data_IF_485262799550
#
_entry.id   IF_485262799550
#
_cell.length_a   1.000
_cell.length_b   1.000
_cell.length_c   1.000
_cell.angle_alpha   90.00
_cell.angle_beta   90.00
_cell.angle_gamma   90.00
#
_symmetry.space_group_name_H-M   'P 1'
#
loop_
_entity.id
_entity.type
_entity.pdbx_description
1 polymer ?
#
# COMPACT_ATOMS: atom_id res chain seq x y z
N UNK A 1 -76.27 -14.10 34.15
CA UNK A 1 -74.87 -13.47 35.02
C UNK A 1 -73.35 -13.05 34.52
N UNK A 2 -73.11 -11.98 34.42
CA UNK A 2 -71.71 -11.56 33.60
C UNK A 2 -70.67 -12.42 33.53
N UNK A 3 -69.92 -12.35 32.66
CA UNK A 3 -69.08 -11.20 32.22
C UNK A 3 -68.29 -11.39 31.23
N UNK A 4 -68.07 -10.40 30.47
CA UNK A 4 -66.97 -10.02 29.08
C UNK A 4 -66.08 -10.56 29.34
N UNK A 5 -65.29 -10.94 28.07
CA UNK A 5 -63.25 -10.83 27.70
C UNK A 5 -63.21 -10.67 26.71
N UNK A 6 -62.89 -9.14 25.96
CA UNK A 6 -62.29 -8.68 25.02
C UNK A 6 -60.82 -9.49 25.05
N UNK A 7 -60.62 -10.20 23.52
CA UNK A 7 -58.86 -10.57 23.65
C UNK A 7 -58.78 -10.18 22.18
N UNK A 8 -58.34 -8.85 21.92
CA UNK A 8 -57.63 -8.23 20.51
C UNK A 8 -56.57 -8.61 20.24
N UNK A 9 -56.05 -9.43 19.12
CA UNK A 9 -54.69 -9.55 19.00
C UNK A 9 -54.24 -10.18 17.40
N UNK A 10 -54.38 -9.33 16.02
CA UNK A 10 -53.12 -8.55 15.65
C UNK A 10 -52.65 -9.78 14.85
N UNK A 11 -52.81 -8.98 13.66
CA UNK A 11 -52.27 -9.55 12.52
C UNK A 11 -50.49 -9.79 12.25
N UNK A 12 -49.81 -10.60 12.30
CA UNK A 12 -48.71 -10.72 12.01
C UNK A 12 -48.06 -10.59 10.57
N UNK A 13 -47.76 -9.46 10.35
CA UNK A 13 -47.21 -9.45 8.98
C UNK A 13 -45.81 -9.79 9.00
N UNK A 14 -45.26 -10.79 7.92
CA UNK A 14 -43.87 -11.17 7.71
C UNK A 14 -43.37 -10.07 7.09
N UNK A 15 -42.24 -9.60 7.74
CA UNK A 15 -41.38 -8.57 6.84
C UNK A 15 -40.00 -9.82 6.50
N UNK A 16 -39.60 -9.88 5.17
CA UNK A 16 -38.81 -10.14 5.12
C UNK A 16 -37.68 -9.29 4.84
N UNK A 17 -36.68 -9.79 5.71
CA UNK A 17 -35.67 -8.78 6.25
C UNK A 17 -34.55 -8.86 5.26
N UNK A 18 -33.77 -8.31 4.10
CA UNK A 18 -33.13 -8.28 3.09
C UNK A 18 -31.46 -8.17 3.82
N UNK A 19 -30.80 -8.88 3.95
CA UNK A 19 -29.44 -8.93 4.64
C UNK A 19 -28.51 -7.75 4.01
N UNK A 20 -28.31 -6.49 4.41
CA UNK A 20 -27.41 -5.54 4.44
C UNK A 20 -25.86 -5.95 4.23
N UNK A 21 -25.24 -5.95 3.39
CA UNK A 21 -24.05 -6.44 3.37
C UNK A 21 -23.37 -5.55 4.19
N UNK A 22 -22.64 -6.18 5.34
CA UNK A 22 -21.20 -5.37 6.27
C UNK A 22 -20.60 -4.84 5.75
N UNK A 23 -20.30 -3.86 5.58
CA UNK A 23 -19.16 -2.76 5.25
C UNK A 23 -18.01 -3.43 5.81
N UNK A 24 -17.06 -3.56 4.95
CA UNK A 24 -15.53 -4.13 5.18
C UNK A 24 -14.70 -3.59 6.23
N UNK A 25 -14.69 -3.95 7.41
CA UNK A 25 -13.61 -3.36 8.27
C UNK A 25 -12.40 -3.13 7.77
N UNK A 26 -12.06 -1.80 7.50
CA UNK A 26 -10.70 -1.68 7.72
C UNK A 26 -9.85 -2.07 8.90
N UNK A 27 -8.76 -2.82 8.52
CA UNK A 27 -7.76 -2.42 9.65
C UNK A 27 -7.54 -1.24 10.56
N UNK A 28 -7.75 -1.48 11.94
CA UNK A 28 -7.69 -0.43 12.88
C UNK A 28 -6.54 0.05 12.82
N UNK A 29 -6.03 1.27 12.57
CA UNK A 29 -5.11 1.91 12.84
C UNK A 29 -4.19 1.65 13.98
N UNK A 30 -2.67 1.30 13.61
CA UNK A 30 -2.09 1.00 14.53
C UNK A 30 -2.14 2.34 15.62
N UNK A 31 -2.36 2.08 16.76
CA UNK A 31 -2.76 3.24 17.94
C UNK A 31 -1.49 3.08 18.90
N UNK A 32 -0.65 3.95 18.64
CA UNK A 32 0.73 3.87 19.13
C UNK A 32 1.73 5.09 17.76
N UNK A 33 1.30 5.78 17.25
CA UNK A 33 2.41 6.06 16.32
C UNK A 33 2.25 7.85 16.69
N UNK A 34 3.22 8.52 17.42
CA UNK A 34 3.78 9.54 17.24
C UNK A 34 4.44 9.89 15.74
N UNK A 35 4.18 11.05 15.08
CA UNK A 35 4.40 11.07 13.45
C UNK A 35 5.36 10.73 13.13
N UNK A 36 5.61 9.53 12.66
CA UNK A 36 6.54 8.59 11.82
C UNK A 36 7.63 9.39 11.51
N UNK A 37 8.36 9.41 11.42
CA UNK A 37 9.73 10.36 10.63
C UNK A 37 10.42 9.42 9.70
N UNK A 38 10.65 9.94 9.05
CA UNK A 38 11.20 9.54 7.95
C UNK A 38 12.71 8.97 8.14
N UNK A 39 13.03 7.31 7.60
CA UNK A 39 14.17 6.49 7.63
C UNK A 39 13.80 6.24 9.58
N UNK A 40 12.72 6.16 9.89
CA UNK A 40 12.10 5.11 11.03
C UNK A 40 12.08 3.50 11.16
N UNK A 41 12.32 2.55 11.63
CA UNK A 41 12.33 1.19 11.36
C UNK A 41 11.66 0.63 12.31
N UNK A 42 10.87 -0.64 12.19
CA UNK A 42 10.01 -1.15 13.13
C UNK A 42 10.23 -3.09 12.72
N UNK A 43 10.32 -3.90 13.34
CA UNK A 43 10.28 -5.06 13.64
C UNK A 43 8.84 -5.08 13.22
N UNK A 44 8.53 -6.33 12.23
CA UNK A 44 6.98 -6.89 12.23
C UNK A 44 7.37 -8.60 11.46
N UNK A 45 6.23 -8.93 12.12
CA UNK A 45 6.46 -10.98 11.87
C UNK A 45 6.57 -11.15 10.56
N UNK A 46 7.05 -11.71 9.66
CA UNK A 46 6.85 -11.99 8.46
C UNK A 46 5.22 -12.85 7.88
N UNK A 47 4.94 -12.37 6.70
CA UNK A 47 3.52 -12.08 6.58
C UNK A 47 2.80 -11.38 7.05
N UNK A 48 2.83 -10.22 7.84
CA UNK A 48 2.17 -8.92 8.63
C UNK A 48 2.21 -8.42 7.39
N UNK A 49 0.93 -7.40 6.94
CA UNK A 49 0.90 -6.19 5.97
C UNK A 49 2.10 -5.11 6.36
N UNK A 50 2.53 -4.70 5.52
CA UNK A 50 3.24 -3.57 5.30
C UNK A 50 2.68 -2.64 5.05
N UNK A 51 2.81 -1.65 5.90
CA UNK A 51 2.10 -0.57 6.00
C UNK A 51 2.15 0.52 4.51
N UNK A 52 1.17 1.37 4.08
CA UNK A 52 1.61 2.25 3.39
C UNK A 52 2.64 3.37 3.31
N UNK A 53 3.70 2.99 2.51
CA UNK A 53 5.25 4.41 2.46
C UNK A 53 6.12 3.95 3.63
N UNK A 54 5.93 2.42 3.89
CA UNK A 54 7.48 1.58 4.35
C UNK A 54 7.24 0.66 3.06
N UNK A 55 9.13 0.37 3.40
CA UNK A 55 9.24 -0.75 2.85
C UNK A 55 10.13 -1.78 3.92
N UNK A 56 10.42 -2.81 2.99
CA UNK A 56 11.60 -4.01 3.74
C UNK A 56 12.45 -3.73 3.50
N UNK A 57 13.60 -3.51 4.47
CA UNK A 57 14.90 -3.36 4.54
C UNK A 57 16.14 -4.45 4.82
N UNK A 58 15.44 -5.15 5.75
CA UNK A 58 16.28 -6.58 6.09
C UNK A 58 14.90 -7.26 6.37
N UNK A 59 14.91 -8.65 6.48
CA UNK A 59 14.30 -9.83 6.53
C UNK A 59 15.44 -10.93 7.46
N UNK A 60 14.82 -11.69 8.41
CA UNK A 60 15.41 -13.09 8.93
C UNK A 60 14.10 -14.17 8.88
N UNK A 61 14.59 -14.91 9.38
CA UNK A 61 13.52 -16.07 9.22
C UNK A 61 11.88 -15.98 9.93
N UNK A 62 11.95 -14.94 10.57
CA UNK A 62 10.80 -15.07 11.46
C UNK A 62 10.12 -13.89 11.40
N UNK A 63 11.17 -12.70 11.02
CA UNK A 63 10.80 -11.01 11.48
C UNK A 63 10.97 -10.75 10.20
N UNK A 64 10.45 -9.58 9.35
CA UNK A 64 10.97 -8.45 8.58
C UNK A 64 11.53 -6.70 9.39
N UNK A 65 12.46 -6.26 9.16
CA UNK A 65 12.35 -5.11 9.40
C UNK A 65 12.08 -4.13 8.74
N UNK A 66 11.11 -3.29 8.80
CA UNK A 66 10.70 -2.00 7.72
C UNK A 66 11.08 -0.94 8.00
N UNK A 67 11.26 0.09 6.91
CA UNK A 67 11.54 1.35 6.71
C UNK A 67 10.79 2.26 6.27
N UNK A 68 10.19 3.11 7.12
CA UNK A 68 9.66 4.73 6.59
C UNK A 68 10.10 5.13 5.77
N UNK A 69 9.44 5.18 4.41
CA UNK A 69 10.26 6.24 3.46
C UNK A 69 9.48 7.43 2.89
N UNK A 70 8.16 7.55 3.94
CA UNK A 70 7.32 9.12 3.78
C UNK A 70 8.40 10.25 3.99
N UNK A 71 7.97 11.14 3.25
CA UNK A 71 8.74 12.49 3.38
C UNK A 71 10.33 12.44 2.64
N UNK A 72 9.78 11.53 1.70
CA UNK A 72 11.43 11.35 0.62
C UNK A 72 11.34 12.43 -0.04
N UNK A 73 12.59 12.82 -0.96
CA UNK A 73 13.00 14.04 -1.72
C UNK A 73 13.39 13.05 -2.62
N UNK A 74 13.37 13.64 -4.42
CA UNK A 74 13.54 13.19 -5.19
C UNK A 74 15.14 13.02 -5.27
N UNK A 75 15.39 11.86 -6.28
CA UNK A 75 16.94 11.41 -5.67
C UNK A 75 17.18 10.19 -4.88
N UNK A 76 16.12 10.39 -3.83
CA UNK A 76 16.28 9.57 -2.61
C UNK A 76 16.78 7.97 -3.24
N UNK A 77 17.31 7.13 -2.60
CA UNK A 77 17.65 6.04 -2.81
C UNK A 77 17.94 4.58 -1.46
N UNK A 78 16.39 3.72 -1.71
CA UNK A 78 16.83 2.86 -0.97
C UNK A 78 17.11 1.10 -1.54
N UNK A 79 18.29 0.12 -0.68
CA UNK A 79 17.99 -1.27 -1.01
C UNK A 79 16.85 -1.89 0.04
N UNK A 80 15.61 -2.27 -0.76
CA UNK A 80 14.82 -2.67 -0.44
C UNK A 80 14.96 -4.62 -0.67
N UNK A 81 14.29 -5.41 0.54
CA UNK A 81 14.23 -6.93 -0.22
C UNK A 81 13.31 -7.25 -1.19
N UNK A 82 13.61 -8.71 -1.46
CA UNK A 82 12.72 -8.97 -2.89
C UNK A 82 11.63 -9.10 -2.59
N UNK A 83 10.48 -8.97 -2.95
CA UNK A 83 8.55 -8.79 -2.26
C UNK A 83 8.29 -7.82 -1.23
N UNK A 84 9.26 -6.56 -0.94
CA UNK A 84 9.27 -5.42 -0.67
C UNK A 84 7.84 -4.97 -0.97
N UNK A 85 6.93 -3.90 -1.36
CA UNK A 85 6.02 -3.32 -1.50
C UNK A 85 7.36 -2.11 -2.29
N UNK A 86 6.71 -1.33 -3.00
CA UNK A 86 7.27 -0.43 -4.04
C UNK A 86 6.35 1.18 -3.24
N UNK A 87 6.59 1.84 -2.77
CA UNK A 87 5.12 3.05 -2.14
C UNK A 87 5.30 3.47 -3.80
N UNK A 88 4.03 4.74 -3.30
CA UNK A 88 3.74 5.77 -4.74
C UNK A 88 5.06 6.58 -4.64
N UNK A 89 5.49 7.04 -6.07
CA UNK A 89 6.62 8.15 -6.27
C UNK A 89 8.00 7.15 -6.10
N UNK A 90 7.94 5.95 -5.49
CA UNK A 90 8.82 5.27 -6.12
C UNK A 90 9.06 4.68 -7.53
N UNK A 91 10.45 4.07 -7.71
CA UNK A 91 10.57 3.42 -9.16
C UNK A 91 11.66 2.29 -8.60
N UNK A 92 11.71 0.89 -9.91
CA UNK A 92 12.93 0.21 -9.20
C UNK A 92 13.75 0.53 -10.23
N UNK A 93 14.67 1.00 -9.60
CA UNK A 93 16.36 1.36 -10.74
C UNK A 93 17.26 0.32 -10.81
N UNK A 94 17.15 -0.76 -10.44
CA UNK A 94 18.56 -1.57 -9.83
C UNK A 94 17.39 -3.38 -9.40
N UNK A 95 17.56 -4.40 -10.23
CA UNK A 95 17.42 -5.36 -9.35
C UNK A 95 18.71 -6.12 -9.10
N UNK A 96 19.00 -6.61 -7.87
CA UNK A 96 20.62 -6.98 -7.20
C UNK A 96 20.11 -8.24 -6.63
N UNK A 97 19.44 -9.35 -6.84
CA UNK A 97 19.46 -10.82 -7.09
C UNK A 97 18.36 -10.78 -6.07
N UNK A 98 18.49 -11.32 -4.57
CA UNK A 98 17.70 -10.79 -3.31
C UNK A 98 17.15 -9.58 -3.16
N UNK A 99 17.40 -8.25 -3.35
CA UNK A 99 17.02 -7.37 -3.24
C UNK A 99 16.80 -5.87 -4.14
N UNK A 100 15.94 -5.07 -4.56
CA UNK A 100 16.09 -4.21 -5.59
C UNK A 100 16.38 -2.73 -4.93
N UNK A 101 17.07 -1.92 -5.67
CA UNK A 101 17.10 -0.67 -5.46
C UNK A 101 15.95 0.39 -5.97
N UNK A 102 15.46 0.96 -5.33
CA UNK A 102 14.45 1.94 -5.15
C UNK A 102 14.98 3.62 -5.32
N UNK A 103 14.21 4.21 -6.06
CA UNK A 103 14.60 5.45 -6.15
C UNK A 103 13.11 6.75 -6.64
N UNK A 104 13.71 7.64 -5.38
CA UNK A 104 12.26 8.42 -5.73
C UNK A 104 12.27 9.55 -6.67
N UNK A 105 10.69 9.56 -7.32
CA UNK A 105 10.95 10.17 -8.53
C UNK A 105 9.93 11.80 -8.61
N UNK A 106 8.94 11.91 -7.40
CA UNK A 106 8.30 12.97 -7.02
C UNK A 106 9.55 14.09 -7.18
N UNK A 107 9.01 14.87 -7.77
CA UNK A 107 9.55 16.54 -8.02
C UNK A 107 10.78 16.58 -9.04
N UNK A 108 10.48 15.53 -9.92
CA UNK A 108 11.70 15.49 -11.19
C UNK A 108 11.24 16.49 -12.02
N UNK A 109 11.82 17.13 -12.79
CA UNK A 109 11.41 18.20 -13.54
C UNK A 109 10.46 17.79 -15.07
N UNK A 110 9.74 18.26 -15.64
CA UNK A 110 8.88 17.72 -16.48
C UNK A 110 9.75 17.53 -17.74
N UNK A 111 9.97 16.35 -18.11
CA UNK A 111 10.66 16.19 -19.35
C UNK A 111 11.67 15.08 -18.80
N UNK A 112 12.10 15.03 -17.67
CA UNK A 112 13.08 14.43 -17.11
C UNK A 112 13.07 12.57 -17.50
N UNK A 113 13.90 11.86 -18.20
CA UNK A 113 13.60 10.20 -18.47
C UNK A 113 14.91 9.63 -17.39
N UNK A 114 14.52 8.38 -17.06
CA UNK A 114 14.86 7.46 -16.29
C UNK A 114 14.89 6.23 -16.47
N UNK A 115 15.82 5.39 -16.45
CA UNK A 115 15.93 3.98 -16.62
C UNK A 115 15.19 3.04 -15.19
N UNK A 116 14.55 2.38 -15.68
CA UNK A 116 13.81 1.84 -14.99
C UNK A 116 13.50 -0.01 -15.30
N UNK A 117 13.50 -0.74 -14.34
CA UNK A 117 13.48 -2.20 -14.21
C UNK A 117 12.45 -2.44 -15.20
N UNK A 118 12.42 -3.55 -15.54
CA UNK A 118 11.07 -4.32 -16.20
C UNK A 118 9.95 -4.93 -15.12
N UNK A 119 8.80 -4.15 -15.07
CA UNK A 119 7.86 -4.91 -14.01
C UNK A 119 8.26 -3.32 -12.97
N UNK A 120 8.73 -2.41 -12.91
CA UNK A 120 8.88 -1.21 -11.85
C UNK A 120 7.50 -0.58 -12.38
N UNK A 121 7.03 0.14 -11.00
CA UNK A 121 5.92 0.50 -11.18
C UNK A 121 5.79 2.00 -11.98
N UNK A 122 5.01 2.12 -12.89
CA UNK A 122 4.92 3.84 -13.70
C UNK A 122 3.79 4.56 -12.61
N UNK A 123 4.78 5.26 -12.02
CA UNK A 123 4.07 6.59 -11.41
C UNK A 123 3.11 7.69 -12.24
N UNK A 124 2.00 7.82 -11.59
CA UNK A 124 1.39 8.79 -12.70
C UNK A 124 2.02 10.10 -12.85
N UNK A 125 1.47 10.67 -13.91
CA UNK A 125 2.29 11.16 -15.19
C UNK A 125 3.67 11.03 -15.60
N UNK A 126 3.87 9.81 -16.01
CA UNK A 126 4.94 9.05 -16.34
C UNK A 126 4.67 8.12 -17.17
N UNK A 127 5.12 8.17 -18.51
CA UNK A 127 4.99 7.19 -19.60
C UNK A 127 6.03 6.22 -20.21
N UNK A 128 6.22 5.26 -20.49
CA UNK A 128 6.95 4.80 -21.02
C UNK A 128 7.37 4.99 -22.55
N UNK A 129 9.05 5.55 -22.88
CA UNK A 129 9.30 6.29 -24.05
C UNK A 129 10.11 5.05 -25.12
N UNK A 130 10.57 4.10 -24.00
CA UNK A 130 11.93 2.87 -24.89
C UNK A 130 11.63 1.88 -24.00
N UNK A 131 11.90 0.84 -24.64
CA UNK A 131 12.09 -0.57 -23.86
C UNK A 131 13.46 -0.95 -24.20
N UNK A 132 13.98 -1.65 -23.80
CA UNK A 132 15.22 -2.10 -23.98
C UNK A 132 15.58 -3.59 -22.89
N UNK A 133 15.17 -4.74 -23.63
CA UNK A 133 15.74 -5.80 -22.26
C UNK A 133 15.20 -6.03 -21.76
N UNK A 134 15.69 -6.08 -20.10
CA UNK A 134 15.22 -5.94 -18.70
C UNK A 134 14.91 -4.91 -18.13
N UNK A 135 14.97 -3.27 -19.10
CA UNK A 135 14.99 -2.14 -18.52
C UNK A 135 13.29 -2.09 -19.91
N UNK A 136 13.16 -0.33 -19.38
CA UNK A 136 12.22 0.70 -19.91
C UNK A 136 13.02 2.19 -19.80
N UNK A 137 12.62 2.84 -20.48
CA UNK A 137 13.14 4.56 -20.52
C UNK A 137 11.66 4.96 -20.39
N UNK A 138 11.52 5.46 -19.17
CA UNK A 138 10.31 6.54 -18.91
C UNK A 138 10.38 8.19 -18.75
N UNK A 139 9.54 8.89 -19.15
CA UNK A 139 9.53 9.88 -18.97
C UNK A 139 8.32 10.85 -18.76
N UNK A 140 8.56 12.19 -17.71
CA UNK A 140 7.59 13.00 -17.02
C UNK A 140 6.92 13.80 -17.80
N UNK A 141 5.68 13.84 -18.05
CA UNK A 141 4.84 14.45 -18.28
C UNK A 141 3.56 15.49 -18.44
N UNK A 142 4.36 15.19 -16.81
CA UNK A 142 3.16 15.97 -15.99
C UNK A 142 3.31 15.82 -14.31
#
# INVERSE_FOLDING_TARGET
>A
MKKRKLLILAAAALAAGAAAAAPARHPAPISGIGALSFGQTQWIMVGSPVPDGWVITRATGTMNEITNVRGSRYGQEFTVMLGSPIPDGWIVRRANGNSNDIYYIKGAAIGTELQVMLGSPIPAGWVVVRGGGNTNVIKRLS
#
